data_IF_707283603638
#
_entry.id   IF_707283603638
#
_cell.length_a   1.000
_cell.length_b   1.000
_cell.length_c   1.000
_cell.angle_alpha   90.00
_cell.angle_beta   90.00
_cell.angle_gamma   90.00
#
_symmetry.space_group_name_H-M   'P 1'
#
loop_
_entity.id
_entity.type
_entity.pdbx_description
1 polymer ?
#
# COMPACT_ATOMS: atom_id res chain seq x y z
N UNK A 1 22.58 4.80 5.60
CA UNK A 1 22.51 4.94 4.57
C UNK A 1 22.32 6.52 4.26
N UNK A 2 23.81 7.16 3.35
CA UNK A 2 23.72 8.32 2.48
C UNK A 2 22.54 8.97 1.94
N UNK A 3 21.86 10.40 2.60
CA UNK A 3 20.58 10.73 2.35
C UNK A 3 21.02 11.38 1.09
N UNK A 4 22.34 12.60 1.13
CA UNK A 4 22.63 12.94 0.15
C UNK A 4 23.00 12.06 -1.34
N UNK A 5 23.41 10.90 -1.11
CA UNK A 5 23.97 10.52 -2.45
C UNK A 5 22.54 9.46 -2.93
N UNK A 6 21.60 9.14 -2.01
CA UNK A 6 20.46 8.69 -2.49
C UNK A 6 19.25 10.06 -3.11
N UNK A 7 19.22 10.76 -2.51
CA UNK A 7 18.55 12.31 -3.23
C UNK A 7 19.42 12.59 -4.96
N UNK A 8 20.39 12.84 -4.82
CA UNK A 8 21.23 12.81 -5.66
C UNK A 8 20.44 11.55 -6.79
N UNK A 9 20.79 10.24 -6.51
CA UNK A 9 20.27 9.72 -7.48
C UNK A 9 18.93 9.05 -7.98
N UNK A 10 17.83 8.99 -6.99
CA UNK A 10 15.96 9.78 -7.25
C UNK A 10 16.38 11.11 -7.83
N UNK A 11 16.91 12.11 -7.98
CA UNK A 11 16.66 12.99 -8.68
C UNK A 11 17.16 13.07 -9.97
N UNK A 12 18.46 12.14 -10.70
CA UNK A 12 18.69 11.81 -11.95
C UNK A 12 17.65 11.28 -12.31
N UNK A 13 17.81 10.09 -11.52
CA UNK A 13 16.49 9.26 -12.53
C UNK A 13 15.06 9.70 -12.86
N UNK A 14 14.43 10.66 -11.96
CA UNK A 14 13.33 11.37 -12.27
C UNK A 14 13.72 12.47 -13.77
N UNK A 15 15.09 12.75 -14.36
CA UNK A 15 16.20 13.48 -15.08
C UNK A 15 15.53 15.12 -14.58
N UNK A 16 15.65 15.27 -13.27
CA UNK A 16 15.50 16.79 -13.18
C UNK A 16 17.26 16.89 -12.63
N UNK A 17 17.20 18.56 -13.08
CA UNK A 17 18.67 19.08 -12.46
C UNK A 17 18.16 19.45 -11.50
N UNK A 18 19.36 19.70 -10.38
CA UNK A 18 19.36 20.75 -9.09
C UNK A 18 18.62 21.92 -8.95
N UNK A 19 18.57 22.54 -10.23
CA UNK A 19 17.71 23.44 -10.20
C UNK A 19 16.22 23.86 -10.19
N UNK A 20 15.97 22.42 -11.44
CA UNK A 20 14.51 22.19 -11.13
C UNK A 20 13.62 21.68 -9.90
N UNK A 21 14.65 20.19 -9.21
CA UNK A 21 14.53 20.10 -8.42
C UNK A 21 13.99 21.12 -7.06
N UNK A 22 14.66 22.27 -6.76
CA UNK A 22 15.30 23.28 -6.24
C UNK A 22 13.73 24.38 -6.18
N UNK A 23 13.23 24.36 -7.49
CA UNK A 23 12.51 25.08 -7.89
C UNK A 23 10.93 24.58 -7.98
N UNK A 24 10.70 23.02 -8.06
CA UNK A 24 9.43 22.66 -7.30
C UNK A 24 9.55 22.33 -5.48
N UNK A 25 10.29 22.56 -5.17
CA UNK A 25 10.60 21.58 -4.06
C UNK A 25 10.13 23.54 -3.18
N UNK A 26 10.44 24.33 -3.78
CA UNK A 26 10.46 25.59 -2.89
C UNK A 26 11.50 26.05 -1.96
N UNK A 27 12.56 25.47 -2.58
CA UNK A 27 14.03 25.48 -1.93
C UNK A 27 15.04 26.63 -2.55
N UNK A 28 16.40 26.94 -2.54
CA UNK A 28 17.17 26.86 -2.80
C UNK A 28 18.02 25.96 -4.00
N UNK A 29 18.88 26.58 -4.63
CA UNK A 29 19.64 25.16 -5.39
C UNK A 29 20.30 25.09 -4.81
N UNK A 30 21.37 25.88 -3.81
CA UNK A 30 22.32 25.88 -3.24
C UNK A 30 22.36 24.22 -1.72
N UNK A 31 20.54 24.58 -1.64
CA UNK A 31 20.39 23.98 -0.54
C UNK A 31 20.23 22.48 -1.05
N UNK A 32 19.93 22.10 -2.37
CA UNK A 32 20.22 20.60 -2.87
C UNK A 32 21.35 20.38 -2.83
N UNK A 33 22.40 21.06 -3.10
CA UNK A 33 23.71 21.01 -3.74
C UNK A 33 24.19 20.58 -1.98
N UNK A 34 24.07 21.42 -1.61
CA UNK A 34 24.64 21.22 -0.09
C UNK A 34 24.42 19.84 0.56
N UNK A 35 22.63 19.52 0.46
CA UNK A 35 22.60 18.40 0.70
C UNK A 35 22.86 17.08 0.09
N UNK A 36 22.85 17.24 -1.22
CA UNK A 36 23.36 15.63 -1.98
C UNK A 36 24.92 15.82 -1.85
N UNK A 37 25.57 16.87 -1.19
CA UNK A 37 27.06 16.34 -1.19
C UNK A 37 27.55 16.11 0.28
N UNK A 38 26.24 15.94 0.84
CA UNK A 38 26.58 15.75 2.49
C UNK A 38 27.18 16.89 3.60
N UNK A 39 26.93 18.18 2.79
CA UNK A 39 27.69 19.28 3.81
C UNK A 39 26.63 19.46 4.76
N UNK A 40 25.39 19.42 4.38
CA UNK A 40 24.77 19.41 5.25
C UNK A 40 23.58 18.67 5.80
N UNK A 41 22.83 18.27 6.68
CA UNK A 41 21.82 16.89 7.29
C UNK A 41 20.78 17.78 7.07
N UNK A 42 19.95 17.37 6.29
CA UNK A 42 18.78 18.37 6.45
C UNK A 42 17.81 17.60 7.41
N UNK A 43 16.93 18.27 7.96
CA UNK A 43 16.26 17.74 9.10
C UNK A 43 14.76 16.79 8.36
N UNK A 44 14.29 16.24 9.44
CA UNK A 44 12.79 15.09 8.35
C UNK A 44 12.11 16.73 7.78
N UNK A 45 11.57 17.99 7.99
CA UNK A 45 10.87 18.57 7.55
C UNK A 45 11.24 19.26 6.56
N UNK A 46 12.52 19.71 6.49
CA UNK A 46 13.29 19.74 5.03
C UNK A 46 13.31 18.76 4.23
N UNK A 47 13.62 17.63 4.35
CA UNK A 47 13.34 16.30 3.31
C UNK A 47 12.43 16.23 2.79
N UNK A 48 11.38 15.78 3.81
CA UNK A 48 9.91 15.90 3.56
C UNK A 48 9.49 17.29 2.34
N UNK A 49 9.67 18.57 2.64
CA UNK A 49 9.69 19.54 1.55
C UNK A 49 10.35 19.52 0.42
N UNK A 50 11.78 18.55 0.23
CA UNK A 50 12.22 18.35 -0.83
C UNK A 50 11.85 17.20 -1.62
N UNK A 51 11.84 16.18 -1.07
CA UNK A 51 10.75 15.35 -1.57
C UNK A 51 9.82 15.36 -2.19
N UNK A 52 8.85 16.19 -1.66
CA UNK A 52 7.25 16.95 -2.18
C UNK A 52 7.66 17.34 -3.48
N UNK A 53 8.79 17.89 -3.84
CA UNK A 53 9.41 18.15 -5.25
C UNK A 53 9.43 16.69 -6.48
N UNK A 54 9.81 15.80 -6.03
CA UNK A 54 9.86 14.34 -6.21
C UNK A 54 8.65 13.29 -6.36
N UNK A 55 7.26 13.85 -6.16
CA UNK A 55 6.52 13.38 -5.33
C UNK A 55 6.69 11.89 -4.81
N UNK A 56 7.22 12.15 -3.59
CA UNK A 56 8.17 11.09 -2.98
C UNK A 56 7.48 11.10 -1.87
N UNK A 57 7.37 9.76 -0.64
CA UNK A 57 7.24 9.87 0.19
C UNK A 57 8.48 9.40 1.31
N UNK A 58 8.33 9.80 2.60
CA UNK A 58 9.94 10.00 3.22
C UNK A 58 9.84 8.06 3.38
N UNK A 59 8.74 7.18 3.49
CA UNK A 59 9.41 5.96 3.50
C UNK A 59 9.20 5.51 2.17
N UNK A 60 9.10 5.36 1.42
CA UNK A 60 9.73 5.44 -0.35
C UNK A 60 11.29 5.75 -0.10
N UNK A 61 11.38 7.00 0.34
CA UNK A 61 12.95 7.48 0.47
C UNK A 61 13.57 6.66 1.32
N UNK A 62 13.20 6.21 2.14
CA UNK A 62 14.31 5.45 2.88
C UNK A 62 13.55 4.07 2.92
N UNK A 63 13.09 3.40 2.36
CA UNK A 63 12.75 2.19 1.77
C UNK A 63 13.81 1.81 0.78
N UNK A 64 14.45 0.12 0.92
CA UNK A 64 15.77 -0.01 0.11
C UNK A 64 15.15 0.11 -1.16
N UNK A 65 16.40 0.38 -1.73
CA UNK A 65 16.06 0.41 -3.40
C UNK A 65 15.96 -1.39 -4.40
N UNK A 66 14.90 -1.61 -4.35
CA UNK A 66 14.99 -2.26 -5.69
C UNK A 66 16.20 -2.36 -6.31
N UNK A 67 17.01 -3.52 -6.21
CA UNK A 67 18.31 -3.17 -7.36
C UNK A 67 17.50 -2.96 -8.82
N UNK A 68 18.08 -1.94 -9.57
CA UNK A 68 17.70 -1.74 -10.74
C UNK A 68 17.92 -2.34 -11.84
N UNK A 69 18.62 -3.74 -12.21
CA UNK A 69 18.79 -4.78 -12.60
C UNK A 69 18.04 -6.44 -12.27
N UNK A 70 17.43 -6.60 -10.81
CA UNK A 70 16.57 -7.80 -10.43
C UNK A 70 15.09 -7.53 -11.59
N UNK A 71 14.93 -8.54 -11.96
CA UNK A 71 13.93 -8.30 -12.69
C UNK A 71 12.70 -8.97 -12.22
N UNK A 72 12.14 -8.01 -12.22
CA UNK A 72 10.43 -7.71 -11.47
C UNK A 72 9.69 -8.93 -11.51
N UNK A 73 9.89 -10.09 -10.20
CA UNK A 73 8.87 -11.02 -10.05
C UNK A 73 7.18 -10.44 -10.39
N UNK A 74 6.78 -10.96 -11.16
CA UNK A 74 5.95 -10.77 -11.74
C UNK A 74 4.68 -12.25 -11.16
N UNK A 75 5.03 -13.49 -11.01
CA UNK A 75 4.41 -14.48 -10.48
C UNK A 75 4.97 -14.76 -9.04
N UNK A 76 3.40 -14.41 -7.93
CA UNK A 76 3.89 -15.06 -6.98
C UNK A 76 2.81 -16.13 -6.60
N UNK A 77 3.73 -17.32 -6.37
CA UNK A 77 3.47 -19.06 -5.91
C UNK A 77 2.21 -19.09 -4.45
N UNK A 78 1.65 -19.75 -4.34
CA UNK A 78 0.87 -19.61 -2.90
C UNK A 78 1.54 -19.87 -1.91
N UNK A 79 2.34 -20.49 -1.85
CA UNK A 79 3.64 -20.81 -0.85
C UNK A 79 3.81 -19.75 -0.24
N UNK A 80 4.43 -18.68 -1.43
CA UNK A 80 4.91 -17.60 -0.79
C UNK A 80 4.49 -15.88 -0.98
N UNK A 81 2.80 -15.97 -0.58
CA UNK A 81 2.25 -15.06 -0.10
C UNK A 81 2.34 -14.97 1.21
N UNK A 82 2.45 -13.55 1.71
CA UNK A 82 2.23 -13.04 3.46
C UNK A 82 1.42 -13.21 3.69
N UNK A 83 1.08 -13.77 4.67
CA UNK A 83 -0.02 -14.09 5.88
C UNK A 83 -0.06 -13.19 6.30
N UNK A 84 -1.09 -11.83 6.36
CA UNK A 84 -1.23 -10.55 7.24
C UNK A 84 -2.25 -10.59 7.97
N UNK A 85 -2.64 -11.46 8.16
CA UNK A 85 -4.33 -11.98 8.67
C UNK A 85 -4.28 -11.70 10.27
N UNK A 86 -5.54 -11.64 10.84
CA UNK A 86 -5.50 -11.67 12.28
C UNK A 86 -7.04 -11.81 12.53
N UNK A 87 -7.48 -12.33 14.03
CA UNK A 87 -8.68 -12.74 14.25
C UNK A 87 -9.86 -13.91 13.77
N UNK A 88 -8.66 -14.70 13.39
CA UNK A 88 -8.64 -16.29 12.90
C UNK A 88 -8.78 -15.99 11.17
N UNK A 89 -8.87 -14.98 10.61
CA UNK A 89 -8.88 -14.30 8.89
C UNK A 89 -7.68 -14.79 8.70
N UNK A 90 -7.61 -15.32 7.58
CA UNK A 90 -6.70 -15.35 6.64
C UNK A 90 -6.41 -14.51 5.29
N UNK A 91 -5.43 -13.87 5.95
CA UNK A 91 -4.98 -12.46 4.82
C UNK A 91 -3.94 -13.14 3.93
N UNK A 92 -3.35 -13.52 2.59
CA UNK A 92 -2.51 -13.14 1.71
C UNK A 92 -2.37 -12.41 0.65
N UNK A 93 -1.10 -11.72 1.26
CA UNK A 93 -0.58 -10.21 0.51
C UNK A 93 -0.25 -11.01 -0.75
N UNK A 94 -0.28 -10.51 -1.64
CA UNK A 94 0.55 -11.04 -3.49
C UNK A 94 1.31 -9.17 -3.40
N UNK A 95 2.44 -9.77 -3.74
CA UNK A 95 3.49 -8.86 -4.35
C UNK A 95 4.08 -7.71 -2.78
N UNK A 96 4.52 -8.74 -2.02
CA UNK A 96 4.85 -8.21 -0.87
C UNK A 96 6.42 -7.17 -0.99
N UNK A 97 7.16 -7.75 -1.86
CA UNK A 97 8.26 -7.13 -2.27
C UNK A 97 8.26 -5.98 -3.40
N UNK A 98 7.01 -6.03 -4.16
CA UNK A 98 6.86 -5.08 -4.97
C UNK A 98 6.98 -3.32 -4.52
N UNK A 99 8.19 -2.95 -5.35
CA UNK A 99 8.28 -1.67 -5.02
C UNK A 99 7.15 -0.52 -5.15
N UNK A 100 6.72 0.16 -4.15
CA UNK A 100 5.79 1.04 -4.92
C UNK A 100 4.61 0.67 -5.36
N UNK A 101 3.79 0.14 -4.31
CA UNK A 101 2.31 -0.43 -4.92
C UNK A 101 2.12 0.66 -4.92
N UNK A 102 0.93 0.82 -5.89
CA UNK A 102 -0.83 1.68 -5.13
C UNK A 102 -1.50 0.63 -5.37
N UNK A 103 -1.78 -0.55 -5.62
CA UNK A 103 -2.70 -1.62 -4.93
C UNK A 103 -1.94 -2.93 -4.22
N UNK A 104 -3.69 -3.15 -2.71
CA UNK A 104 -3.06 -3.85 -2.04
C UNK A 104 -4.29 -5.14 -3.18
N UNK A 105 -3.37 -6.33 -3.08
CA UNK A 105 -4.36 -7.73 -3.84
C UNK A 105 -4.29 -8.71 -2.91
N UNK A 106 -5.51 -9.34 -2.25
CA UNK A 106 -5.34 -10.28 -1.02
C UNK A 106 -5.71 -11.38 -1.76
N UNK A 107 -5.84 -12.91 -1.24
CA UNK A 107 -6.35 -13.84 -1.22
C UNK A 107 -7.10 -13.96 0.27
N UNK A 108 -8.32 -13.83 0.98
CA UNK A 108 -8.66 -14.00 2.34
C UNK A 108 -9.08 -14.81 2.11
N UNK A 109 -9.17 -15.71 3.66
CA UNK A 109 -10.21 -16.81 4.09
C UNK A 109 -11.10 -16.50 5.46
N UNK A 110 -12.35 -16.81 5.27
CA UNK A 110 -12.75 -16.61 6.72
C UNK A 110 -13.77 -17.74 6.75
N UNK A 111 -13.09 -18.41 7.62
CA UNK A 111 -13.37 -19.87 8.72
C UNK A 111 -15.25 -19.16 9.32
N UNK A 112 -16.07 -20.19 9.80
CA UNK A 112 -16.44 -19.87 10.26
C UNK A 112 -17.03 -19.41 11.98
N UNK A 113 -17.26 -18.03 11.84
CA UNK A 113 -17.71 -17.39 12.86
C UNK A 113 -15.80 -16.00 12.97
N UNK A 114 -15.81 -15.96 12.21
CA UNK A 114 -14.71 -15.65 12.02
C UNK A 114 -14.87 -13.73 11.00
N UNK A 115 -14.52 -12.50 11.80
CA UNK A 115 -14.49 -11.45 11.29
C UNK A 115 -13.37 -10.47 11.24
N UNK A 116 -13.53 -9.47 10.87
CA UNK A 116 -12.52 -8.22 10.84
C UNK A 116 -12.53 -7.27 11.76
N UNK A 117 -12.99 -7.74 12.84
CA UNK A 117 -12.74 -7.47 14.25
C UNK A 117 -14.24 -6.53 14.84
N UNK A 118 -14.73 -6.42 16.23
CA UNK A 118 -15.29 -5.50 16.42
C UNK A 118 -15.56 -4.02 16.49
N UNK A 119 -14.53 -3.94 15.62
CA UNK A 119 -14.84 -2.33 15.21
C UNK A 119 -15.21 -2.26 13.74
N UNK A 120 -15.58 -1.36 13.37
CA UNK A 120 -15.45 -1.21 11.82
C UNK A 120 -14.21 -0.54 11.31
N UNK A 121 -14.22 -0.74 10.16
CA UNK A 121 -12.84 -0.77 9.74
C UNK A 121 -13.07 0.54 8.52
N UNK A 122 -12.10 1.67 8.53
CA UNK A 122 -12.42 2.90 7.51
C UNK A 122 -11.05 2.88 7.38
N UNK A 123 -10.83 3.21 5.78
CA UNK A 123 -9.24 3.68 5.11
C UNK A 123 -9.45 4.59 3.61
N UNK A 124 -8.29 5.38 3.40
CA UNK A 124 -8.90 5.86 2.64
C UNK A 124 -8.58 5.06 1.43
N UNK A 125 -9.39 5.77 0.27
CA UNK A 125 -9.41 4.95 -1.55
C UNK A 125 -10.89 4.35 -1.49
N UNK A 126 -10.51 3.08 -2.12
CA UNK A 126 -11.68 2.39 -3.10
C UNK A 126 -11.20 0.98 -2.33
N UNK A 127 -11.87 0.29 -2.19
CA UNK A 127 -12.00 -1.39 -2.17
C UNK A 127 -13.02 -2.11 -3.29
N UNK A 128 -12.70 -3.13 -3.53
CA UNK A 128 -13.32 -4.04 -4.56
C UNK A 128 -13.38 -5.37 -4.33
N UNK A 129 -13.83 -6.29 -4.07
CA UNK A 129 -13.87 -7.56 -3.94
C UNK A 129 -14.83 -8.67 -4.74
N UNK A 130 -14.51 -10.22 -4.67
CA UNK A 130 -15.57 -11.16 -5.34
C UNK A 130 -15.31 -12.39 -4.50
N UNK A 131 -16.39 -12.77 -3.97
CA UNK A 131 -16.43 -14.05 -3.13
C UNK A 131 -16.70 -15.16 -4.56
N UNK A 132 -15.58 -15.94 -4.11
CA UNK A 132 -14.71 -17.11 -4.86
C UNK A 132 -15.57 -18.83 -4.41
N UNK A 133 -15.82 -18.66 -3.41
CA UNK A 133 -16.24 -19.76 -2.41
C UNK A 133 -16.96 -19.36 -1.31
N UNK A 134 -18.10 -20.17 -0.95
CA UNK A 134 -18.72 -20.06 0.33
C UNK A 134 -19.64 -18.35 0.18
N UNK A 135 -19.77 -18.17 1.33
CA UNK A 135 -20.89 -17.05 1.82
C UNK A 135 -20.31 -16.28 2.76
N UNK A 136 -20.36 -14.78 2.69
CA UNK A 136 -20.07 -13.51 3.74
C UNK A 136 -20.70 -12.83 3.92
N UNK A 137 -20.98 -12.05 5.10
CA UNK A 137 -21.92 -11.11 5.65
C UNK A 137 -21.01 -9.56 5.16
N UNK A 138 -20.96 -8.58 4.65
CA UNK A 138 -20.44 -7.77 4.47
C UNK A 138 -21.51 -6.27 4.85
N UNK A 139 -21.33 -5.56 5.51
CA UNK A 139 -21.84 -4.26 6.37
C UNK A 139 -20.78 -3.22 5.56
N UNK A 140 -21.49 -2.28 5.02
CA UNK A 140 -20.89 -0.86 4.45
C UNK A 140 -21.77 0.21 5.29
N UNK A 141 -21.40 1.05 5.93
CA UNK A 141 -22.26 2.32 6.77
C UNK A 141 -23.39 1.57 7.46
N UNK A 142 -24.58 1.65 6.99
CA UNK A 142 -25.80 1.26 7.85
C UNK A 142 -26.40 -0.15 7.24
N UNK A 143 -25.90 -0.61 5.87
CA UNK A 143 -26.54 -1.64 5.03
C UNK A 143 -25.22 -2.92 5.55
N UNK A 144 -26.39 -4.17 5.46
CA UNK A 144 -26.14 -5.32 5.56
C UNK A 144 -26.59 -5.67 4.48
N UNK A 145 -25.29 -6.78 3.81
CA UNK A 145 -25.92 -7.62 2.87
C UNK A 145 -24.66 -8.87 2.82
N UNK A 146 -25.52 -9.67 2.06
CA UNK A 146 -25.07 -11.27 1.88
C UNK A 146 -24.54 -11.16 0.78
N UNK A 147 -23.34 -11.61 0.79
CA UNK A 147 -22.64 -11.76 -0.45
C UNK A 147 -22.71 -13.83 -0.88
N UNK A 148 -22.74 -14.42 -1.57
CA UNK A 148 -22.66 -15.10 -2.63
C UNK A 148 -20.94 -16.08 -3.19
N UNK A 149 -21.37 -16.95 -3.51
CA UNK A 149 -20.24 -17.31 -4.76
C UNK A 149 -20.21 -16.56 -5.64
N UNK A 150 -19.34 -15.64 -6.47
CA UNK A 150 -19.70 -14.88 -7.90
C UNK A 150 -19.99 -14.03 -7.36
N UNK A 151 -20.30 -13.51 -6.40
CA UNK A 151 -20.93 -11.74 -6.08
C UNK A 151 -19.75 -11.15 -6.05
N UNK A 152 -19.85 -9.91 -6.26
CA UNK A 152 -18.87 -8.89 -5.97
C UNK A 152 -18.99 -7.63 -5.69
N UNK A 153 -18.26 -6.69 -4.91
CA UNK A 153 -18.99 -5.49 -4.22
C UNK A 153 -17.76 -4.10 -4.52
N UNK A 154 -17.74 -3.24 -4.41
CA UNK A 154 -17.51 -1.82 -4.45
C UNK A 154 -17.66 -0.94 -3.89
N UNK A 155 -16.70 -0.35 -3.24
CA UNK A 155 -17.13 0.83 -2.50
C UNK A 155 -16.27 1.82 -2.08
N UNK A 156 -16.19 3.02 -2.05
CA UNK A 156 -15.12 3.50 -1.16
C UNK A 156 -14.79 3.55 0.13
N UNK A 157 -14.06 3.14 0.66
CA UNK A 157 -13.14 2.88 1.73
C UNK A 157 -13.53 3.13 3.07
N UNK A 158 -13.44 5.01 2.66
CA UNK A 158 -13.87 5.70 4.05
C UNK A 158 -15.52 5.71 4.52
N UNK A 159 -16.07 4.82 4.04
CA UNK A 159 -17.09 4.41 4.35
C UNK A 159 -16.84 3.16 5.55
N UNK A 160 -17.42 3.24 6.96
CA UNK A 160 -17.04 2.26 7.74
C UNK A 160 -17.60 1.11 7.15
N UNK A 161 -17.18 -0.28 6.85
CA UNK A 161 -17.00 -1.58 6.98
C UNK A 161 -16.37 -2.56 7.53
N UNK A 162 -17.27 -3.69 7.15
CA UNK A 162 -16.69 -5.02 8.14
C UNK A 162 -17.22 -5.72 7.27
N UNK A 163 -16.39 -7.08 7.18
CA UNK A 163 -16.53 -8.38 6.81
C UNK A 163 -16.84 -9.51 7.92
N UNK A 164 -17.47 -9.93 7.82
CA UNK A 164 -17.93 -11.23 8.69
C UNK A 164 -18.65 -12.57 8.36
N UNK A 165 -18.41 -13.59 8.75
CA UNK A 165 -19.04 -15.13 8.06
C UNK A 165 -19.63 -15.65 9.29
N UNK A 166 -20.74 -15.51 9.50
CA UNK A 166 -21.71 -15.95 10.40
C UNK A 166 -22.07 -17.74 9.91
N UNK A 167 -21.36 -17.85 8.96
CA UNK A 167 -22.17 -19.48 8.32
C UNK A 167 -21.35 -20.21 9.23
N UNK A 168 -21.47 -21.31 8.86
CA UNK A 168 -20.64 -23.09 8.95
C UNK A 168 -19.91 -23.25 8.20
N UNK A 169 -19.50 -22.32 6.96
CA UNK A 169 -18.61 -22.92 6.17
C UNK A 169 -17.29 -22.01 5.62
N UNK A 170 -16.46 -22.05 5.55
CA UNK A 170 -15.35 -21.19 5.08
C UNK A 170 -15.87 -20.73 3.88
N UNK A 171 -15.35 -19.09 4.32
CA UNK A 171 -15.62 -18.75 2.63
C UNK A 171 -14.16 -17.75 2.21
N UNK A 172 -14.28 -17.99 0.82
CA UNK A 172 -13.10 -17.45 0.25
C UNK A 172 -13.31 -16.36 -0.71
N UNK A 173 -12.58 -14.97 -0.51
CA UNK A 173 -12.83 -13.88 -1.09
C UNK A 173 -11.92 -13.16 -1.75
N UNK A 174 -11.41 -13.06 -2.77
CA UNK A 174 -10.44 -12.30 -3.36
C UNK A 174 -10.90 -10.31 -3.58
N UNK A 175 -9.82 -9.66 -3.05
CA UNK A 175 -9.86 -8.48 -2.67
C UNK A 175 -9.14 -7.62 -3.17
N UNK A 176 -9.27 -6.03 -3.46
CA UNK A 176 -8.46 -5.12 -3.72
C UNK A 176 -8.44 -4.08 -3.56
N UNK A 177 -7.39 -3.58 -3.10
CA UNK A 177 -7.86 -1.66 -2.33
C UNK A 177 -6.99 -0.98 -2.81
N UNK A 178 -7.28 0.32 -3.05
CA UNK A 178 -6.24 2.07 -3.56
C UNK A 178 -6.73 2.73 -2.62
N UNK A 179 -5.27 3.39 -2.22
CA UNK A 179 -4.08 3.08 -2.21
C UNK A 179 -3.74 1.67 -1.59
N UNK A 180 -2.33 1.45 -2.04
CA UNK A 180 -2.09 -0.29 -1.23
C UNK A 180 -1.68 0.32 0.15
N UNK A 181 -2.68 -0.33 1.39
CA UNK A 181 -2.63 0.35 2.60
C UNK A 181 -1.61 -0.87 3.58
N UNK A 182 -1.13 -1.74 2.93
CA UNK A 182 -0.56 -2.95 3.80
C UNK A 182 0.97 -2.98 3.37
#
# INVERSE_FOLDING_TARGET
MDVGARLKTIRKRKGLSQRELAKRAGVTNSTISMIEKNSVSPSVSSLKKVLAGIPMSLVEFFSPEAAPDQPRKVVYRADELLDIGSNQVIMQLVGKDHPSRNLSFLREVYPPAADTGPDMMRHEGEEAGMVVQGRLELTVGDEVHILETGDSYYFESSLPHRFNNPFDESCELISATTPANF
#
